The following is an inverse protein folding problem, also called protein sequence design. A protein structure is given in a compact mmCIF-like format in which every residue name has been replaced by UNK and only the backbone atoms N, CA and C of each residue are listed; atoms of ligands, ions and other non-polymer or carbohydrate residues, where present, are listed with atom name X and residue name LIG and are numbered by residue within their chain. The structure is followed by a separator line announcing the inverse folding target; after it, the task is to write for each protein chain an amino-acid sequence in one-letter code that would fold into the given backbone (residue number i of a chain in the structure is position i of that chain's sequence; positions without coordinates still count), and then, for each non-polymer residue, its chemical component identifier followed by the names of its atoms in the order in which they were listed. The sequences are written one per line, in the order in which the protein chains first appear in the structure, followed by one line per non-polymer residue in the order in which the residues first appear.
data_IF_299488042845
#
_entry.id   IF_299488042845
#
_cell.length_a   1.000
_cell.length_b   1.000
_cell.length_c   1.000
_cell.angle_alpha   90.00
_cell.angle_beta   90.00
_cell.angle_gamma   90.00
#
_symmetry.space_group_name_H-M   'P 1'
#
loop_
_entity.id
_entity.type
_entity.pdbx_description
1 polymer ?
#
# COMPACT_ATOMS: atom_id res chain seq x y z
N UNK A 1 10.53 1.25 13.31
CA UNK A 1 11.50 1.55 11.95
C UNK A 1 11.80 0.14 11.58
N UNK A 2 11.35 0.27 9.71
CA UNK A 2 11.63 -0.83 9.09
C UNK A 2 12.72 -0.91 8.39
N UNK A 3 12.99 -2.15 7.60
CA UNK A 3 13.75 -2.30 6.46
C UNK A 3 13.66 -3.33 5.42
N UNK A 4 13.65 -2.38 4.58
CA UNK A 4 13.13 -3.91 3.16
C UNK A 4 14.51 -4.05 2.42
N UNK A 5 15.33 -4.87 1.95
CA UNK A 5 16.40 -5.04 0.69
C UNK A 5 16.16 -5.73 -0.29
N UNK A 6 15.66 -4.66 -1.37
CA UNK A 6 15.34 -5.47 -3.05
C UNK A 6 16.81 -5.33 -3.80
N UNK A 7 17.59 -6.20 -3.69
CA UNK A 7 18.99 -5.97 -4.89
C UNK A 7 19.78 -4.97 -4.29
N UNK A 8 20.28 -3.75 -4.68
CA UNK A 8 20.82 -2.76 -4.15
C UNK A 8 19.94 -1.81 -3.37
N UNK A 9 18.69 -2.12 -3.91
CA UNK A 9 18.08 -1.05 -3.00
C UNK A 9 17.21 -1.55 -1.42
N UNK A 10 17.54 -0.46 -0.47
CA UNK A 10 16.94 -0.62 0.79
C UNK A 10 16.23 0.33 0.87
N UNK A 11 15.13 -0.12 1.79
CA UNK A 11 14.25 1.23 1.80
C UNK A 11 13.60 0.95 2.86
N UNK A 12 12.56 1.51 3.77
CA UNK A 12 11.76 1.93 4.90
C UNK A 12 11.03 2.60 5.34
N UNK A 13 10.50 3.12 6.98
CA UNK A 13 9.73 3.23 7.72
C UNK A 13 11.68 3.81 8.39
N UNK A 14 12.05 5.07 9.15
CA UNK A 14 12.42 5.09 10.08
C UNK A 14 11.80 5.51 11.25
N UNK A 15 11.55 6.94 12.12
CA UNK A 15 10.58 6.55 13.03
C UNK A 15 9.34 7.76 12.60
N UNK A 16 9.64 8.89 11.50
CA UNK A 16 8.95 9.51 10.89
C UNK A 16 8.50 9.43 9.77
N UNK A 17 9.92 9.10 8.74
CA UNK A 17 9.69 9.55 7.68
C UNK A 17 10.13 7.89 7.11
N UNK A 18 9.49 7.93 5.49
CA UNK A 18 10.07 6.73 4.72
C UNK A 18 11.61 6.98 3.93
N UNK A 19 12.13 6.29 3.77
CA UNK A 19 13.81 6.29 3.69
C UNK A 19 13.87 5.32 2.18
N UNK A 20 14.84 5.66 1.46
CA UNK A 20 15.40 5.00 0.16
C UNK A 20 17.11 5.12 0.28
N UNK A 21 17.62 4.15 0.01
CA UNK A 21 19.37 4.34 -0.18
C UNK A 21 19.38 2.90 -1.20
N UNK A 22 20.57 3.12 -1.37
CA UNK A 22 21.24 2.01 -2.24
C UNK A 22 22.68 1.50 -1.25
N UNK A 23 22.58 0.37 -1.34
CA UNK A 23 23.58 -0.13 -0.93
C UNK A 23 24.35 -1.36 -1.26
N UNK A 24 25.91 -1.78 -1.35
CA UNK A 24 25.85 -3.43 -1.98
C UNK A 24 26.42 -4.11 -0.58
N UNK A 25 26.21 -5.42 -0.77
CA UNK A 25 25.98 -6.25 -0.19
C UNK A 25 26.80 -7.47 -0.92
N UNK A 26 27.77 -7.88 -0.18
CA UNK A 26 28.81 -9.18 -0.40
C UNK A 26 29.24 -10.01 0.47
N UNK A 27 28.28 -11.05 0.64
CA UNK A 27 28.43 -11.98 1.96
C UNK A 27 27.88 -11.22 3.54
N UNK A 28 29.00 -10.95 4.30
CA UNK A 28 28.50 -10.24 5.50
C UNK A 28 28.97 -8.81 5.34
N UNK A 29 29.78 -7.98 3.72
CA UNK A 29 30.05 -7.17 3.92
C UNK A 29 28.70 -6.03 3.00
N UNK A 30 28.28 -4.99 3.89
CA UNK A 30 27.56 -4.01 3.74
C UNK A 30 28.23 -2.30 3.76
N UNK A 31 27.99 -2.02 2.36
CA UNK A 31 28.36 -0.42 2.20
C UNK A 31 27.49 0.33 1.52
N UNK A 32 26.83 1.12 2.18
CA UNK A 32 26.28 2.11 1.78
C UNK A 32 26.77 3.15 0.86
N UNK A 33 25.51 3.25 0.08
CA UNK A 33 25.85 4.13 -1.28
C UNK A 33 25.40 5.76 -1.00
N UNK A 34 26.34 6.43 -1.20
CA UNK A 34 25.57 7.71 -0.60
C UNK A 34 25.07 8.19 0.26
N UNK A 35 24.21 9.07 0.66
CA UNK A 35 23.43 9.75 1.80
C UNK A 35 21.67 9.00 1.55
N UNK A 36 21.11 8.17 2.46
CA UNK A 36 20.06 8.06 2.41
C UNK A 36 18.66 9.27 2.03
N UNK A 37 18.05 9.11 1.06
CA UNK A 37 17.17 9.91 1.19
C UNK A 37 15.91 9.70 1.45
N UNK A 38 15.07 10.70 2.37
CA UNK A 38 13.73 10.92 2.92
C UNK A 38 13.17 11.74 2.63
N UNK A 39 11.33 10.95 3.05
CA UNK A 39 10.42 11.88 3.12
C UNK A 39 10.59 13.04 3.83
N UNK A 40 9.95 14.26 3.69
CA UNK A 40 9.85 15.27 5.18
C UNK A 40 8.58 15.94 5.69
N UNK A 41 8.02 14.44 6.17
CA UNK A 41 6.32 14.50 6.95
C UNK A 41 7.22 15.14 8.53
N UNK A 42 6.21 16.43 9.00
CA UNK A 42 6.08 17.41 10.12
C UNK A 42 6.01 16.26 10.95
N UNK A 43 7.05 15.55 11.86
CA UNK A 43 6.74 14.91 12.75
C UNK A 43 7.29 15.38 13.88
N UNK A 44 6.41 15.25 15.41
CA UNK A 44 6.87 15.98 16.60
C UNK A 44 8.42 15.33 17.05
N UNK A 45 9.14 16.01 17.85
CA UNK A 45 9.88 16.42 18.06
C UNK A 45 10.98 14.96 18.34
N UNK A 46 10.57 13.85 19.30
CA UNK A 46 11.13 12.61 19.56
C UNK A 46 11.45 11.55 18.84
N UNK A 47 9.97 11.47 17.35
CA UNK A 47 10.44 10.83 16.44
C UNK A 47 10.88 11.40 15.15
N UNK A 48 11.45 13.04 15.46
CA UNK A 48 12.23 13.65 14.18
C UNK A 48 13.72 12.85 15.01
N UNK A 49 14.08 13.00 16.48
CA UNK A 49 15.42 12.64 16.48
C UNK A 49 15.44 10.97 16.71
N UNK A 50 14.94 10.17 17.48
CA UNK A 50 14.61 8.32 16.51
C UNK A 50 15.14 8.78 15.44
N UNK A 51 14.05 9.03 14.01
CA UNK A 51 15.19 9.11 13.04
C UNK A 51 16.50 9.49 12.39
N UNK A 52 16.73 10.90 13.04
CA UNK A 52 18.55 10.70 12.89
C UNK A 52 19.29 9.91 13.63
N UNK A 53 18.95 9.62 14.60
CA UNK A 53 19.60 8.42 15.54
C UNK A 53 19.76 7.09 14.69
N UNK A 54 18.91 6.55 13.81
CA UNK A 54 18.72 5.44 13.04
C UNK A 54 19.50 5.80 11.59
N UNK A 55 19.00 6.85 11.17
CA UNK A 55 19.71 7.51 9.79
C UNK A 55 21.43 7.43 10.44
N UNK A 56 21.79 7.75 10.85
CA UNK A 56 23.09 7.80 11.51
C UNK A 56 23.92 6.63 11.77
N UNK A 57 23.14 5.57 12.65
CA UNK A 57 23.47 4.78 12.41
C UNK A 57 23.34 3.39 11.31
N UNK A 58 22.73 4.01 10.42
CA UNK A 58 22.44 3.31 9.36
C UNK A 58 23.74 3.75 8.60
N UNK A 59 24.08 4.58 8.67
CA UNK A 59 25.24 5.31 7.48
C UNK A 59 26.87 4.40 8.34
N UNK A 60 26.57 4.24 9.57
CA UNK A 60 27.60 3.32 10.31
C UNK A 60 28.00 1.95 10.33
N UNK A 61 26.98 1.21 9.59
CA UNK A 61 26.93 0.09 9.24
C UNK A 61 27.99 -0.21 8.41
N UNK A 62 28.36 -1.81 8.22
CA UNK A 62 29.82 -2.21 7.38
C UNK A 62 29.36 -3.63 7.37
N UNK A 63 28.60 -4.18 8.12
CA UNK A 63 28.44 -6.00 8.17
C UNK A 63 27.10 -5.89 8.26
N UNK A 64 26.14 -7.30 7.68
CA UNK A 64 24.98 -7.57 7.49
C UNK A 64 25.21 -9.20 7.86
N UNK A 65 24.55 -9.83 8.69
CA UNK A 65 24.79 -11.08 8.96
C UNK A 65 22.92 -11.68 9.42
N UNK A 66 22.45 -12.65 9.40
CA UNK A 66 21.56 -13.23 10.21
C UNK A 66 21.89 -14.27 11.12
N UNK A 67 20.95 -14.00 12.58
CA UNK A 67 21.47 -14.23 13.82
C UNK A 67 19.90 -15.00 13.92
N UNK A 68 19.73 -16.37 13.68
CA UNK A 68 18.51 -17.02 13.45
C UNK A 68 17.91 -16.48 13.19
N UNK A 69 16.36 -15.92 12.88
CA UNK A 69 15.44 -15.63 12.62
C UNK A 69 15.68 -14.15 11.99
N UNK A 70 16.34 -13.07 12.89
CA UNK A 70 16.86 -12.07 12.92
C UNK A 70 18.03 -11.35 11.76
N UNK A 71 18.10 -10.15 11.50
CA UNK A 71 18.72 -9.88 10.51
C UNK A 71 19.63 -8.69 11.33
N UNK A 72 20.86 -8.90 11.41
CA UNK A 72 21.64 -8.08 12.43
C UNK A 72 22.69 -7.14 11.64
N UNK A 73 22.61 -5.71 11.62
CA UNK A 73 23.32 -4.77 11.02
C UNK A 73 24.69 -4.42 11.94
N UNK A 74 25.79 -4.71 11.81
CA UNK A 74 26.58 -3.99 12.27
C UNK A 74 27.67 -3.37 11.75
N UNK A 75 28.79 -2.46 12.89
CA UNK A 75 29.74 -1.31 11.88
C UNK A 75 30.28 -0.83 13.44
N UNK A 76 31.21 -0.12 13.49
CA UNK A 76 31.74 0.44 14.60
C UNK A 76 31.08 1.45 15.49
N UNK A 77 30.90 0.45 17.03
CA UNK A 77 29.76 1.19 17.47
C UNK A 77 28.50 1.29 17.38
N UNK A 78 27.81 0.46 16.10
CA UNK A 78 26.62 0.36 16.08
C UNK A 78 26.46 -1.21 15.68
N UNK A 79 25.04 -1.32 16.20
CA UNK A 79 24.20 -2.72 16.03
C UNK A 79 22.57 -2.58 15.96
N UNK A 80 22.25 -2.71 14.62
CA UNK A 80 20.70 -2.43 14.31
C UNK A 80 20.64 -3.92 13.96
N UNK A 81 19.60 -4.51 14.92
CA UNK A 81 18.22 -6.11 14.86
C UNK A 81 17.14 -5.73 14.28
N UNK A 82 16.69 -6.40 13.20
CA UNK A 82 15.64 -6.46 12.67
C UNK A 82 15.08 -7.92 12.92
N UNK A 83 13.58 -7.65 13.40
CA UNK A 83 13.02 -9.12 13.40
C UNK A 83 12.75 -9.31 11.72
N UNK A 84 13.03 -10.77 11.43
CA UNK A 84 12.13 -10.78 10.31
C UNK A 84 10.64 -11.13 10.13
N UNK A 85 10.16 -9.80 9.23
CA UNK A 85 8.54 -10.14 9.50
C UNK A 85 8.17 -10.63 7.89
N UNK A 86 7.88 -11.71 8.41
CA UNK A 86 6.94 -12.95 7.01
C UNK A 86 6.29 -12.02 6.16
N UNK A 87 6.33 -12.25 4.74
CA UNK A 87 5.39 -11.73 3.65
C UNK A 87 4.04 -11.46 4.44
N UNK A 88 3.48 -11.12 4.24
CA UNK A 88 1.83 -10.96 4.27
C UNK A 88 1.27 -12.28 3.44
N UNK A 89 0.30 -12.60 3.83
CA UNK A 89 -0.44 -13.41 3.47
C UNK A 89 -1.14 -13.24 2.26
N UNK A 90 -1.28 -13.99 1.53
CA UNK A 90 -2.44 -13.61 0.19
C UNK A 90 -3.92 -13.70 0.53
N UNK A 91 -4.31 -12.74 0.52
CA UNK A 91 -5.89 -12.97 0.17
C UNK A 91 -6.74 -13.01 -0.80
N UNK A 92 -7.88 -13.90 -0.58
CA UNK A 92 -8.62 -14.01 -1.86
C UNK A 92 -8.87 -12.62 -2.56
N UNK A 93 -9.38 -12.54 -3.68
CA UNK A 93 -10.12 -11.50 -4.22
C UNK A 93 -11.47 -11.63 -3.84
N UNK A 94 -11.90 -12.91 -4.13
CA UNK A 94 -13.56 -12.74 -3.70
C UNK A 94 -13.31 -13.25 -1.93
N UNK A 95 -14.76 -12.31 -1.01
CA UNK A 95 -15.25 -12.46 0.09
C UNK A 95 -14.39 -11.73 0.68
N UNK A 96 -13.31 -11.54 0.28
CA UNK A 96 -12.37 -10.11 1.19
C UNK A 96 -12.79 -8.58 1.22
N UNK A 97 -13.28 -7.86 2.01
CA UNK A 97 -13.58 -6.58 2.20
C UNK A 97 -12.34 -5.71 1.71
N UNK A 98 -12.43 -5.21 0.84
CA UNK A 98 -11.27 -3.98 0.07
C UNK A 98 -11.54 -2.45 0.49
N UNK A 99 -10.53 -2.41 1.20
CA UNK A 99 -10.13 -0.50 1.96
C UNK A 99 -9.77 0.58 0.58
N UNK A 100 -10.96 1.18 -0.08
CA UNK A 100 -10.42 2.12 -0.87
C UNK A 100 -9.39 2.97 -0.37
N UNK A 101 -8.39 3.36 -0.89
CA UNK A 101 -6.83 3.87 -0.10
C UNK A 101 -6.63 4.77 -1.33
N UNK A 102 -6.60 4.82 -2.71
CA UNK A 102 -6.69 5.47 -3.47
C UNK A 102 -7.29 5.78 -4.80
N UNK A 103 -7.62 6.90 -5.45
CA UNK A 103 -8.31 6.92 -6.59
C UNK A 103 -7.36 7.48 -7.88
N UNK A 104 -7.01 6.76 -9.07
CA UNK A 104 -6.40 7.21 -9.97
C UNK A 104 -6.74 7.90 -11.25
N UNK A 105 -6.37 9.02 -11.72
CA UNK A 105 -6.48 9.67 -12.94
C UNK A 105 -5.03 9.30 -13.87
N UNK A 106 -5.38 8.97 -15.21
CA UNK A 106 -4.65 9.19 -16.15
C UNK A 106 -3.83 7.66 -15.44
N UNK A 107 -2.78 7.30 -16.53
CA UNK A 107 -2.19 6.49 -16.51
C UNK A 107 -0.41 6.59 -15.97
N UNK A 108 -0.51 6.62 -14.65
CA UNK A 108 0.66 7.07 -14.09
C UNK A 108 0.34 6.93 -12.29
N UNK A 109 1.29 6.92 -11.29
CA UNK A 109 1.48 6.66 -10.08
C UNK A 109 0.54 8.41 -9.33
N UNK A 110 0.15 8.94 -9.94
CA UNK A 110 -0.72 10.33 -9.20
C UNK A 110 -1.87 9.71 -8.92
N UNK A 111 -1.71 9.59 -7.82
CA UNK A 111 -3.36 9.16 -6.83
C UNK A 111 -3.72 10.15 -5.92
N UNK A 112 -4.79 10.57 -5.79
CA UNK A 112 -5.41 10.76 -4.91
C UNK A 112 -5.48 10.36 -4.00
N UNK A 113 -5.68 10.29 -2.32
CA UNK A 113 -6.10 9.88 -1.34
C UNK A 113 -7.31 9.43 -1.69
N UNK A 114 -8.38 8.45 -0.92
CA UNK A 114 -9.55 8.91 -0.61
C UNK A 114 -10.28 9.62 0.00
N UNK A 115 -11.56 10.76 0.15
CA UNK A 115 -11.69 11.72 1.23
C UNK A 115 -12.73 11.11 2.05
N UNK A 116 -12.81 11.31 3.08
CA UNK A 116 -14.02 11.02 3.82
C UNK A 116 -13.92 9.52 4.54
N UNK A 117 -14.93 9.12 5.10
CA UNK A 117 -14.85 7.11 5.06
C UNK A 117 -14.27 6.90 3.83
N UNK A 118 -13.64 5.68 4.47
CA UNK A 118 -12.55 5.22 3.08
C UNK A 118 -13.70 4.41 2.38
N UNK A 119 -14.34 4.49 0.93
CA UNK A 119 -14.65 2.91 0.52
C UNK A 119 -14.65 1.70 0.79
N UNK A 120 -15.74 0.97 0.43
CA UNK A 120 -14.92 -0.74 0.57
C UNK A 120 -15.89 -1.10 -0.49
N UNK A 121 -15.17 -2.54 -1.32
CA UNK A 121 -15.36 -3.09 -2.22
C UNK A 121 -15.62 -4.48 -1.52
N UNK A 122 -16.46 -5.74 -1.60
CA UNK A 122 -16.48 -6.61 -1.85
C UNK A 122 -17.49 -7.56 -2.73
N UNK A 123 -16.15 -8.15 -3.83
CA UNK A 123 -16.57 -9.36 -4.36
C UNK A 123 -17.27 -10.55 -3.51
N UNK A 124 -18.54 -11.08 -4.40
CA UNK A 124 -18.41 -12.72 -3.58
C UNK A 124 -18.14 -13.67 -4.74
N UNK A 125 -18.34 -14.99 -4.42
CA UNK A 125 -17.99 -16.15 -5.28
C UNK A 125 -19.64 -16.20 -5.78
N UNK A 126 -20.23 -15.43 -5.04
CA UNK A 126 -21.81 -16.03 -5.75
C UNK A 126 -21.86 -15.00 -6.77
N UNK A 127 -21.43 -14.19 -7.30
CA UNK A 127 -21.40 -13.27 -8.56
C UNK A 127 -22.26 -12.03 -7.84
N UNK A 128 -22.23 -11.83 -6.67
CA UNK A 128 -22.85 -10.64 -6.00
C UNK A 128 -21.46 -9.75 -5.55
N UNK A 129 -22.09 -8.33 -5.70
CA UNK A 129 -20.79 -7.29 -4.51
C UNK A 129 -21.51 -6.54 -3.47
N UNK A 130 -20.71 -5.91 -2.67
CA UNK A 130 -21.37 -4.69 -2.09
C UNK A 130 -20.16 -3.64 -1.91
N UNK A 131 -20.73 -2.45 -2.27
CA UNK A 131 -19.50 -1.21 -2.45
C UNK A 131 -20.47 -0.13 -0.89
N UNK A 132 -19.08 0.23 -0.92
CA UNK A 132 -19.62 1.93 0.29
C UNK A 132 -18.38 3.07 -0.89
N UNK A 133 -19.17 3.95 -0.80
CA UNK A 133 -18.53 5.14 -1.76
C UNK A 133 -18.24 6.25 -0.98
N UNK A 134 -18.26 5.87 0.41
CA UNK A 134 -17.68 6.70 2.03
C UNK A 134 -18.82 8.05 2.03
N UNK A 135 -20.17 7.51 1.21
CA UNK A 135 -21.26 7.98 1.94
C UNK A 135 -22.63 7.16 1.01
N UNK A 136 -22.31 6.63 -0.07
CA UNK A 136 -23.27 5.78 -0.56
C UNK A 136 -23.25 4.21 -0.70
N UNK A 137 -24.15 3.21 -0.15
CA UNK A 137 -23.90 2.03 -0.55
C UNK A 137 -24.73 1.37 -2.00
N UNK A 138 -23.68 0.50 -2.55
CA UNK A 138 -23.99 0.16 -4.16
C UNK A 138 -24.14 -1.60 -3.28
N UNK A 139 -25.19 -2.32 -4.05
CA UNK A 139 -25.65 -3.28 -4.17
C UNK A 139 -25.76 -4.03 -5.37
N UNK A 140 -25.12 -4.94 -6.07
CA UNK A 140 -25.29 -5.59 -7.49
C UNK A 140 -24.46 -6.89 -7.84
N UNK A 141 -24.31 -6.67 -8.73
CA UNK A 141 -24.03 -8.15 -9.42
C UNK A 141 -22.83 -8.23 -10.16
N UNK A 142 -21.35 -8.80 -10.24
CA UNK A 142 -20.32 -8.71 -11.22
C UNK A 142 -20.05 -9.67 -12.10
N UNK A 143 -19.77 -9.85 -12.75
CA UNK A 143 -19.29 -10.54 -14.42
C UNK A 143 -17.81 -10.39 -14.76
N UNK A 144 -17.05 -11.57 -15.22
CA UNK A 144 -15.91 -11.22 -15.40
C UNK A 144 -15.97 -12.10 -16.79
N UNK A 145 -15.36 -11.23 -17.85
CA UNK A 145 -15.05 -12.13 -19.41
C UNK A 145 -14.17 -11.46 -20.05
N UNK A 146 -12.65 -12.33 -20.33
CA UNK A 146 -12.00 -12.18 -20.84
C UNK A 146 -11.19 -11.18 -20.11
N UNK A 147 -10.74 -11.28 -18.75
CA UNK A 147 -10.33 -10.26 -18.22
C UNK A 147 -10.78 -8.93 -18.34
N UNK A 148 -12.10 -8.72 -18.22
CA UNK A 148 -12.74 -7.54 -18.35
C UNK A 148 -13.99 -7.74 -16.90
N UNK A 149 -13.84 -7.31 -16.07
CA UNK A 149 -14.71 -7.08 -15.11
C UNK A 149 -16.09 -6.16 -15.54
N UNK A 150 -17.07 -6.56 -15.42
CA UNK A 150 -18.33 -5.75 -15.22
C UNK A 150 -19.44 -5.42 -14.27
N UNK A 151 -20.10 -4.49 -13.79
CA UNK A 151 -21.05 -4.82 -12.98
C UNK A 151 -22.28 -4.03 -13.28
N UNK A 152 -23.38 -4.88 -12.10
CA UNK A 152 -24.90 -4.13 -12.73
C UNK A 152 -25.36 -3.59 -11.43
N UNK A 153 -24.99 -2.45 -11.11
CA UNK A 153 -25.61 -1.97 -9.97
C UNK A 153 -27.52 -2.28 -9.62
N UNK A 154 -27.92 -3.25 -8.69
CA UNK A 154 -29.04 -3.42 -8.42
C UNK A 154 -29.81 -2.34 -7.51
N UNK A 155 -29.17 -2.28 -6.48
CA UNK A 155 -29.72 -0.67 -5.12
C UNK A 155 -28.28 0.23 -5.10
N UNK A 156 -28.70 1.22 -4.88
CA UNK A 156 -28.10 2.57 -4.25
C UNK A 156 -28.76 2.92 -3.51
N UNK A 157 -28.02 3.25 -2.04
CA UNK A 157 -28.83 3.78 -1.17
C UNK A 157 -27.89 5.23 -0.91
N UNK A 158 -28.28 6.36 0.14
CA UNK A 158 -27.30 7.47 0.16
C UNK A 158 -27.26 8.55 -0.62
N UNK A 159 -26.44 9.58 -0.15
CA UNK A 159 -26.36 10.85 -1.17
C UNK A 159 -25.12 11.55 -0.09
N UNK A 160 -23.99 11.78 -1.25
CA UNK A 160 -23.43 12.30 -0.73
C UNK A 160 -23.32 13.76 -0.97
N UNK A 161 -22.65 14.48 -0.14
CA UNK A 161 -22.31 15.99 0.02
C UNK A 161 -21.57 16.18 -0.89
N UNK A 162 -21.11 17.38 -1.55
CA UNK A 162 -20.43 17.64 -2.83
C UNK A 162 -18.58 17.42 -3.02
N UNK A 163 -18.04 17.04 -1.71
CA UNK A 163 -16.55 16.80 -1.73
C UNK A 163 -16.44 15.46 -1.87
N UNK A 164 -17.43 14.76 -1.88
CA UNK A 164 -17.49 12.96 -1.47
C UNK A 164 -18.23 12.74 -2.80
N UNK A 165 -19.33 13.61 -3.42
CA UNK A 165 -19.97 13.45 -4.71
C UNK A 165 -18.72 12.72 -6.02
N UNK A 166 -17.45 13.73 -6.04
CA UNK A 166 -16.34 13.52 -7.08
C UNK A 166 -15.95 11.87 -6.63
N UNK A 167 -15.55 11.30 -5.61
CA UNK A 167 -15.14 10.42 -5.32
C UNK A 167 -16.14 9.01 -5.76
N UNK A 168 -17.60 9.22 -5.52
CA UNK A 168 -18.70 8.63 -5.68
C UNK A 168 -18.68 7.84 -7.59
N UNK A 169 -18.86 9.32 -8.01
CA UNK A 169 -18.99 9.50 -9.65
C UNK A 169 -17.47 8.57 -10.09
N UNK A 170 -16.45 8.83 -9.82
CA UNK A 170 -15.41 8.23 -9.61
C UNK A 170 -15.43 6.82 -9.88
N UNK A 171 -15.61 6.46 -8.20
CA UNK A 171 -16.16 4.87 -8.07
C UNK A 171 -16.91 3.89 -9.10
N UNK A 172 -17.70 4.95 -9.12
CA UNK A 172 -19.34 4.29 -10.31
C UNK A 172 -18.98 4.41 -11.87
N UNK A 173 -17.93 5.35 -12.22
CA UNK A 173 -17.46 5.23 -13.53
C UNK A 173 -16.34 4.35 -13.86
N UNK A 174 -15.45 3.91 -12.50
CA UNK A 174 -14.40 2.20 -13.43
C UNK A 174 -15.13 1.49 -12.78
N UNK A 175 -16.70 1.42 -11.96
CA UNK A 175 -16.95 -0.22 -11.98
C UNK A 175 -17.73 -0.55 -13.08
N UNK A 176 -18.10 0.43 -13.94
CA UNK A 176 -18.58 -0.01 -15.42
C UNK A 176 -17.85 -0.74 -16.30
N UNK A 177 -16.75 -1.37 -16.08
CA UNK A 177 -15.87 -1.97 -16.80
C UNK A 177 -14.29 -1.96 -16.53
N UNK A 178 -13.50 -2.65 -16.14
CA UNK A 178 -12.54 -2.71 -15.38
C UNK A 178 -11.55 -3.55 -15.67
N UNK A 179 -10.09 -3.54 -15.53
CA UNK A 179 -9.56 -4.95 -15.20
C UNK A 179 -8.98 -5.01 -13.80
N UNK A 180 -8.51 -6.40 -13.44
CA UNK A 180 -8.12 -6.37 -12.21
C UNK A 180 -6.72 -6.86 -11.94
N UNK A 181 -5.74 -6.24 -11.74
CA UNK A 181 -4.91 -6.35 -10.74
C UNK A 181 -4.33 -6.64 -9.35
N UNK A 182 -4.77 -7.72 -8.71
CA UNK A 182 -4.31 -8.29 -7.31
C UNK A 182 -3.35 -8.81 -6.96
N UNK A 183 -2.39 -8.17 -6.08
CA UNK A 183 -1.37 -8.95 -5.19
C UNK A 183 -1.28 -8.91 -3.98
N UNK A 184 -1.30 -9.85 -3.10
CA UNK A 184 -0.78 -10.43 -2.08
C UNK A 184 -2.22 -9.53 -0.93
N UNK A 185 -2.04 -8.36 -1.40
CA UNK A 185 -3.45 -7.55 0.17
C UNK A 185 -3.47 -6.80 -0.48
N UNK A 186 -3.00 -6.02 -2.26
CA UNK A 186 -3.19 -5.17 -2.59
C UNK A 186 -4.52 -5.41 -3.88
N UNK A 187 -5.43 -4.67 -4.29
CA UNK A 187 -6.15 -4.61 -5.30
C UNK A 187 -6.31 -3.49 -6.20
N UNK A 188 -6.37 -3.29 -7.02
CA UNK A 188 -5.80 -2.15 -8.50
C UNK A 188 -7.27 -2.47 -9.82
N UNK A 189 -7.79 -1.66 -9.79
CA UNK A 189 -8.87 -1.51 -10.85
C UNK A 189 -8.50 -0.51 -11.84
N UNK A 190 -8.25 -1.04 -13.16
CA UNK A 190 -8.32 0.29 -14.08
C UNK A 190 -9.28 0.13 -14.78
N UNK A 191 -9.98 1.44 -15.24
CA UNK A 191 -11.08 1.28 -16.07
C UNK A 191 -10.64 1.10 -17.85
N UNK A 192 -11.52 0.25 -18.39
CA UNK A 192 -10.58 -0.35 -19.84
C UNK A 192 -10.71 0.35 -20.76
N UNK A 193 -12.17 1.15 -21.01
CA UNK A 193 -12.46 2.41 -21.93
C UNK A 193 -11.91 4.09 -21.58
N UNK A 194 -11.21 4.22 -20.57
CA UNK A 194 -11.03 5.09 -19.59
C UNK A 194 -9.55 5.37 -18.99
N UNK A 195 -9.30 6.65 -18.53
CA UNK A 195 -8.01 6.82 -17.80
C UNK A 195 -8.12 6.96 -15.88
N UNK A 196 -9.04 6.34 -15.45
CA UNK A 196 -9.19 5.64 -14.04
C UNK A 196 -9.46 4.65 -13.28
N UNK A 197 -8.82 4.83 -12.34
CA UNK A 197 -8.50 3.53 -11.48
C UNK A 197 -8.68 3.77 -9.83
N UNK A 198 -8.83 2.58 -9.15
CA UNK A 198 -8.92 2.41 -7.56
C UNK A 198 -8.18 1.49 -7.24
N UNK A 199 -7.33 2.50 -6.10
CA UNK A 199 -6.51 0.97 -5.43
C UNK A 199 -7.49 1.25 -3.89
N UNK A 200 -6.98 -0.48 -3.40
CA UNK A 200 -7.55 -0.90 -2.76
C UNK A 200 -6.48 -1.45 -2.04
N UNK A 201 -7.04 -1.86 -0.59
CA UNK A 201 -5.94 -2.81 0.25
C UNK A 201 -7.19 -3.67 1.54
N UNK A 202 -6.31 -4.69 1.32
CA UNK A 202 -7.28 -5.84 2.84
C UNK A 202 -6.86 -5.16 4.00
N UNK A 203 -7.39 -5.31 4.99
CA UNK A 203 -7.27 -5.30 6.58
C UNK A 203 -6.11 -6.23 6.42
N UNK A 204 -5.03 -5.54 7.05
CA UNK A 204 -4.01 -6.57 8.00
C UNK A 204 -4.39 -7.14 9.50
N UNK A 205 -5.04 -8.61 9.96
CA UNK A 205 -5.00 -9.36 10.85
C UNK A 205 -4.20 -8.31 11.87
N UNK A 206 -2.96 -8.12 11.99
CA UNK A 206 -2.14 -7.29 13.07
C UNK A 206 -2.76 -6.32 13.61
N UNK A 207 -3.43 -5.55 12.55
CA UNK A 207 -4.23 -4.07 13.10
C UNK A 207 -5.80 -4.41 13.85
N UNK A 208 -6.20 -5.45 13.95
CA UNK A 208 -7.37 -5.65 14.86
C UNK A 208 -6.98 -6.23 16.34
#
# INVERSE_FOLDING_TARGET
VTLTIDGQMISGTSACNHYDARATIEGESFVLVGVPGSTLMGCGGPRLTAEERYLHALEGVSTIRRDGDDLVLGGDGVSLRFEVVPPPEPVPLENTTWHLNGLTYGRGPDGIVSFGEPGTLQLRDDGTFTATTGCGKLTGKWSENNGTWTTSILDRDGRCDNHVQEQEDHVLDVLKGFTVEHEVRQLDLEQVDGDLGLSYTADDPADR
#
